data_IF_674985057586
#
_entry.id   IF_674985057586
#
_cell.length_a   1.000
_cell.length_b   1.000
_cell.length_c   1.000
_cell.angle_alpha   90.00
_cell.angle_beta   90.00
_cell.angle_gamma   90.00
#
_symmetry.space_group_name_H-M   'P 1'
#
loop_
_entity.id
_entity.type
_entity.pdbx_description
1 polymer ?
#
# COMPACT_ATOMS: atom_id res chain seq x y z
N UNK A 1 -30.65 24.58 -30.42
CA UNK A 1 -30.67 23.78 -28.95
C UNK A 1 -30.92 25.19 -27.85
N UNK A 2 -31.63 24.69 -26.76
CA UNK A 2 -31.40 25.25 -25.85
C UNK A 2 -30.57 24.85 -24.78
N UNK A 3 -29.91 25.62 -23.27
CA UNK A 3 -29.89 25.21 -22.36
C UNK A 3 -30.41 23.93 -22.08
N UNK A 4 -29.94 22.94 -21.23
CA UNK A 4 -30.52 21.48 -20.94
C UNK A 4 -31.15 20.86 -21.96
N UNK A 5 -31.19 21.02 -23.33
CA UNK A 5 -31.45 20.02 -24.01
C UNK A 5 -30.29 18.94 -24.59
N UNK A 6 -31.19 17.77 -24.49
CA UNK A 6 -29.96 16.46 -25.12
C UNK A 6 -29.92 16.72 -26.29
N UNK A 7 -28.61 16.18 -26.97
CA UNK A 7 -28.69 15.76 -28.92
C UNK A 7 -28.36 14.55 -28.71
N UNK A 8 -27.64 13.74 -27.82
CA UNK A 8 -27.65 11.90 -28.17
C UNK A 8 -27.59 12.03 -26.33
N UNK A 9 -28.17 10.72 -26.41
CA UNK A 9 -27.94 10.08 -25.12
C UNK A 9 -27.31 8.59 -25.06
N UNK A 10 -26.20 8.16 -24.19
CA UNK A 10 -25.99 7.15 -23.69
C UNK A 10 -26.65 5.86 -23.99
N UNK A 11 -26.49 4.97 -24.91
CA UNK A 11 -26.89 3.81 -25.18
C UNK A 11 -27.68 4.09 -26.89
N UNK A 12 -27.93 5.04 -26.79
CA UNK A 12 -29.22 6.02 -28.11
C UNK A 12 -28.47 4.94 -29.33
N UNK A 13 -29.47 4.82 -30.37
CA UNK A 13 -28.71 4.28 -31.86
C UNK A 13 -29.24 5.42 -32.74
N UNK A 14 -27.77 6.22 -33.07
CA UNK A 14 -28.27 7.16 -34.27
C UNK A 14 -27.52 6.90 -35.49
N UNK A 15 -28.17 7.07 -36.55
CA UNK A 15 -27.65 7.29 -37.68
C UNK A 15 -27.85 8.53 -38.29
N UNK A 16 -27.33 9.65 -37.83
CA UNK A 16 -27.20 10.93 -37.83
C UNK A 16 -25.69 11.37 -37.50
N UNK A 17 -24.94 12.33 -37.97
CA UNK A 17 -23.97 12.74 -37.84
C UNK A 17 -24.18 14.74 -37.31
N UNK A 18 -24.26 15.26 -36.02
CA UNK A 18 -24.32 16.93 -36.03
C UNK A 18 -23.10 17.27 -36.23
N UNK A 19 -23.49 18.98 -37.06
CA UNK A 19 -22.34 19.53 -37.24
C UNK A 19 -22.72 20.92 -36.11
N UNK A 20 -21.80 21.10 -35.38
CA UNK A 20 -22.11 22.21 -34.42
C UNK A 20 -21.89 23.23 -34.75
N UNK A 21 -21.89 24.84 -35.06
CA UNK A 21 -21.73 25.98 -35.70
C UNK A 21 -21.09 26.72 -34.44
N UNK A 22 -22.04 26.63 -33.43
CA UNK A 22 -21.56 27.85 -32.26
C UNK A 22 -22.50 26.74 -31.22
N UNK A 23 -21.32 27.70 -30.15
CA UNK A 23 -22.18 26.63 -28.43
C UNK A 23 -21.31 26.29 -27.59
N UNK A 24 -21.85 25.18 -26.84
CA UNK A 24 -20.96 24.35 -25.82
C UNK A 24 -22.18 23.21 -25.76
N UNK A 25 -21.33 21.74 -25.54
CA UNK A 25 -22.14 20.83 -25.45
C UNK A 25 -21.19 19.72 -24.14
N UNK A 26 -21.78 19.76 -23.19
CA UNK A 26 -21.53 19.02 -22.17
C UNK A 26 -21.11 17.39 -22.14
N UNK A 27 -20.34 16.69 -22.23
CA UNK A 27 -20.33 15.52 -22.90
C UNK A 27 -19.87 14.41 -20.96
N UNK A 28 -21.05 13.30 -21.04
CA UNK A 28 -21.18 13.06 -19.68
C UNK A 28 -21.31 11.67 -20.09
N UNK A 29 -21.04 10.36 -19.05
CA UNK A 29 -20.93 8.94 -19.43
C UNK A 29 -21.80 8.77 -17.90
N UNK A 30 -23.25 8.02 -17.94
CA UNK A 30 -23.38 7.54 -16.77
C UNK A 30 -22.96 6.51 -16.09
N UNK A 31 -22.62 6.14 -14.76
CA UNK A 31 -22.33 5.38 -14.05
C UNK A 31 -22.68 5.20 -12.71
N UNK A 32 -23.57 4.21 -12.33
CA UNK A 32 -23.70 3.72 -10.93
C UNK A 32 -24.99 4.33 -10.38
N UNK A 33 -25.86 5.01 -11.66
CA UNK A 33 -26.91 5.45 -11.79
C UNK A 33 -26.24 6.97 -11.70
N UNK A 34 -25.21 7.74 -11.38
CA UNK A 34 -25.12 9.11 -11.32
C UNK A 34 -24.00 9.58 -12.97
N UNK A 35 -24.37 10.73 -13.31
CA UNK A 35 -24.04 11.43 -15.08
C UNK A 35 -21.94 11.72 -14.36
N UNK A 36 -21.16 11.22 -14.91
CA UNK A 36 -19.76 11.55 -14.87
C UNK A 36 -19.35 12.77 -15.96
N UNK A 37 -18.54 13.79 -15.83
CA UNK A 37 -18.62 14.43 -16.76
C UNK A 37 -17.09 14.27 -17.33
N UNK A 38 -17.48 14.26 -18.23
CA UNK A 38 -15.75 13.53 -18.94
C UNK A 38 -15.19 15.13 -19.98
N UNK A 39 -15.78 15.80 -20.13
CA UNK A 39 -15.15 16.94 -21.38
C UNK A 39 -16.76 17.61 -21.31
N UNK A 40 -16.23 18.71 -22.29
CA UNK A 40 -16.60 19.93 -23.06
C UNK A 40 -16.48 19.97 -24.67
N UNK A 41 -17.37 20.26 -25.39
CA UNK A 41 -17.15 20.28 -26.82
C UNK A 41 -17.59 21.79 -27.02
N UNK A 42 -16.27 22.19 -26.97
CA UNK A 42 -16.20 23.84 -27.96
C UNK A 42 -16.35 24.19 -28.70
N UNK A 43 -17.25 25.05 -29.62
CA UNK A 43 -16.35 25.51 -30.86
C UNK A 43 -16.78 24.58 -32.23
N UNK A 44 -16.71 25.37 -33.24
CA UNK A 44 -17.37 24.30 -34.49
C UNK A 44 -16.34 22.95 -34.67
N UNK A 45 -17.27 22.27 -35.04
CA UNK A 45 -17.13 20.92 -34.70
C UNK A 45 -18.09 19.55 -35.71
N UNK A 46 -18.20 18.17 -35.33
CA UNK A 46 -19.21 17.14 -35.51
C UNK A 46 -19.14 16.59 -34.60
N UNK A 47 -20.20 15.60 -34.26
CA UNK A 47 -20.41 14.90 -33.25
C UNK A 47 -21.24 13.72 -33.53
N UNK A 48 -21.41 12.27 -33.17
CA UNK A 48 -22.37 11.09 -33.33
C UNK A 48 -21.67 10.18 -34.70
N UNK A 49 -20.40 10.92 -34.81
CA UNK A 49 -19.25 9.72 -35.97
C UNK A 49 -19.36 8.34 -35.42
N UNK A 50 -19.29 8.22 -34.50
CA UNK A 50 -18.63 6.73 -33.58
C UNK A 50 -19.55 6.30 -34.27
N UNK A 51 -20.59 6.16 -33.55
CA UNK A 51 -22.59 4.99 -34.18
C UNK A 51 -22.81 5.06 -35.08
N UNK A 52 -22.40 6.15 -36.19
CA UNK A 52 -22.40 5.81 -37.97
C UNK A 52 -21.34 5.00 -37.94
N UNK A 53 -20.06 5.01 -37.68
CA UNK A 53 -19.17 4.47 -38.51
C UNK A 53 -19.07 3.20 -37.86
N UNK A 54 -19.37 2.78 -36.51
CA UNK A 54 -19.02 1.45 -35.76
C UNK A 54 -20.54 0.60 -35.72
N UNK A 55 -21.59 0.95 -36.03
CA UNK A 55 -23.04 0.69 -35.89
C UNK A 55 -23.31 0.01 -34.70
N UNK A 56 -22.35 0.88 -32.90
CA UNK A 56 -22.59 0.42 -32.24
C UNK A 56 -23.39 2.34 -31.74
N UNK A 57 -24.07 1.96 -29.98
CA UNK A 57 -24.79 2.57 -29.64
C UNK A 57 -23.78 4.01 -29.32
N UNK A 58 -24.56 4.86 -29.06
CA UNK A 58 -23.20 6.31 -28.64
C UNK A 58 -22.73 5.95 -26.96
N UNK A 59 -21.64 6.23 -26.69
CA UNK A 59 -20.88 5.58 -25.72
C UNK A 59 -21.21 6.97 -24.97
N UNK A 60 -21.51 7.94 -25.15
CA UNK A 60 -21.74 9.47 -24.37
C UNK A 60 -23.25 10.08 -23.69
N UNK A 61 -23.18 10.72 -23.57
CA UNK A 61 -24.55 11.79 -23.58
C UNK A 61 -24.09 13.21 -23.95
N UNK A 62 -24.54 13.19 -24.66
CA UNK A 62 -24.84 15.07 -25.09
C UNK A 62 -25.39 15.93 -24.74
N UNK A 63 -25.45 17.25 -23.96
CA UNK A 63 -25.97 17.66 -23.70
C UNK A 63 -25.87 19.38 -23.76
N UNK A 64 -27.04 20.07 -23.96
CA UNK A 64 -26.04 22.09 -24.38
C UNK A 64 -26.04 22.25 -23.33
N UNK A 65 -25.09 22.98 -22.70
CA UNK A 65 -25.01 23.93 -21.79
C UNK A 65 -25.17 25.48 -22.36
N UNK A 66 -25.01 25.76 -23.22
CA UNK A 66 -25.60 27.06 -23.98
C UNK A 66 -26.27 26.61 -24.73
N UNK A 67 -27.41 28.27 -25.55
CA UNK A 67 -27.79 27.99 -26.71
C UNK A 67 -26.40 28.03 -27.77
N UNK A 68 -27.16 26.22 -28.72
CA UNK A 68 -26.32 26.06 -29.77
C UNK A 68 -27.35 26.06 -30.89
N UNK A 69 -26.03 26.10 -32.32
CA UNK A 69 -26.61 26.20 -33.32
C UNK A 69 -25.96 24.77 -33.89
N UNK A 70 -26.63 23.83 -34.44
CA UNK A 70 -26.46 22.59 -34.84
C UNK A 70 -27.29 22.31 -36.25
N UNK A 71 -26.27 21.78 -36.48
CA UNK A 71 -26.43 20.60 -38.40
C UNK A 71 -27.25 19.59 -38.47
N UNK A 72 -28.01 19.05 -38.74
CA UNK A 72 -27.78 17.26 -38.76
C UNK A 72 -27.18 16.89 -40.33
N UNK A 73 -26.39 15.73 -40.25
CA UNK A 73 -26.41 15.05 -41.64
C UNK A 73 -26.95 13.72 -41.47
N UNK A 74 -27.41 13.28 -42.31
CA UNK A 74 -27.66 11.86 -42.34
C UNK A 74 -26.34 10.85 -42.57
N UNK A 75 -26.89 9.59 -41.63
CA UNK A 75 -25.94 8.76 -41.95
C UNK A 75 -25.15 8.00 -43.11
N UNK A 76 -25.94 7.98 -44.05
CA UNK A 76 -25.71 7.56 -45.79
C UNK A 76 -25.34 8.63 -46.28
N UNK A 77 -25.65 9.98 -46.01
CA UNK A 77 -24.67 11.20 -46.33
C UNK A 77 -23.28 11.44 -46.24
N UNK A 78 -23.16 11.19 -45.05
CA UNK A 78 -22.21 11.36 -44.13
C UNK A 78 -20.73 9.99 -44.55
N UNK A 79 -21.11 8.90 -44.42
CA UNK A 79 -20.89 7.60 -45.64
C UNK A 79 -20.59 7.95 -47.07
N UNK A 80 -20.83 8.18 -47.68
CA UNK A 80 -21.13 9.03 -48.48
C UNK A 80 -19.79 10.01 -49.19
N UNK A 81 -19.97 10.90 -48.39
CA UNK A 81 -18.94 12.42 -47.98
C UNK A 81 -17.21 11.45 -47.83
N UNK A 82 -17.80 10.34 -46.76
CA UNK A 82 -16.08 10.16 -46.36
C UNK A 82 -15.49 9.55 -47.56
N UNK A 83 -16.34 8.54 -48.10
CA UNK A 83 -15.91 7.68 -49.42
C UNK A 83 -15.10 8.80 -50.28
N UNK A 84 -15.93 9.67 -50.84
CA UNK A 84 -15.67 10.50 -51.75
C UNK A 84 -14.16 11.28 -51.73
N UNK A 85 -14.11 12.08 -50.05
CA UNK A 85 -12.92 13.23 -49.67
C UNK A 85 -12.21 12.08 -49.03
N UNK A 86 -10.99 11.71 -49.33
CA UNK A 86 -10.19 11.77 -48.42
C UNK A 86 -9.25 12.09 -47.64
N UNK A 87 -9.23 13.52 -47.94
CA UNK A 87 -8.85 14.56 -46.50
C UNK A 87 -9.88 14.44 -45.62
N UNK A 88 -11.04 14.60 -46.12
CA UNK A 88 -12.01 14.31 -45.10
C UNK A 88 -12.17 13.04 -44.24
N UNK A 89 -11.98 11.97 -44.59
CA UNK A 89 -11.75 10.64 -44.13
C UNK A 89 -10.79 10.16 -43.27
N UNK A 90 -9.37 11.07 -43.17
CA UNK A 90 -8.02 10.67 -42.59
C UNK A 90 -8.87 12.01 -41.12
N UNK A 91 -9.16 12.88 -41.51
CA UNK A 91 -9.86 14.14 -40.57
C UNK A 91 -10.76 13.15 -39.64
N UNK A 92 -11.72 12.28 -39.89
CA UNK A 92 -12.59 11.97 -39.38
C UNK A 92 -11.83 10.79 -38.47
N UNK A 93 -11.15 9.91 -38.87
CA UNK A 93 -10.03 8.86 -38.20
C UNK A 93 -9.20 9.47 -36.81
N UNK A 94 -8.69 10.58 -37.56
CA UNK A 94 -7.77 11.28 -36.34
C UNK A 94 -8.37 11.79 -35.36
N UNK A 95 -9.73 12.23 -35.23
CA UNK A 95 -10.64 12.73 -34.38
C UNK A 95 -11.13 11.72 -34.17
N UNK A 96 -11.68 10.74 -34.59
CA UNK A 96 -12.43 9.58 -33.65
C UNK A 96 -11.28 8.75 -33.34
N UNK A 97 -10.36 8.57 -33.47
CA UNK A 97 -9.05 8.10 -32.84
C UNK A 97 -8.14 8.84 -31.37
N UNK A 98 -8.44 10.44 -31.37
CA UNK A 98 -8.53 11.04 -30.16
C UNK A 98 -9.59 10.81 -29.18
N UNK A 99 -10.90 10.90 -29.62
CA UNK A 99 -11.81 10.66 -28.85
C UNK A 99 -11.68 9.38 -28.54
N UNK A 100 -11.57 8.37 -28.74
CA UNK A 100 -11.46 6.82 -28.34
C UNK A 100 -10.53 7.00 -27.61
N UNK A 101 -9.42 6.99 -27.51
CA UNK A 101 -8.26 7.50 -26.32
C UNK A 101 -8.71 8.17 -25.56
N UNK A 102 -8.99 9.54 -25.48
CA UNK A 102 -9.63 10.00 -24.40
C UNK A 102 -10.76 9.63 -23.77
N UNK A 103 -11.90 8.65 -24.19
CA UNK A 103 -13.02 8.17 -23.19
C UNK A 103 -12.07 6.70 -22.25
N UNK A 104 -11.46 6.12 -23.55
CA UNK A 104 -10.34 4.63 -22.48
C UNK A 104 -9.80 5.71 -21.22
N UNK A 105 -9.18 6.51 -21.41
CA UNK A 105 -8.34 6.90 -20.60
C UNK A 105 -9.24 7.36 -19.37
N UNK A 106 -10.47 8.12 -19.35
CA UNK A 106 -11.56 8.72 -18.45
C UNK A 106 -11.93 7.44 -17.74
N UNK A 107 -12.44 6.08 -18.83
CA UNK A 107 -12.59 5.25 -18.09
C UNK A 107 -11.50 4.33 -17.21
N UNK A 108 -10.37 4.69 -17.73
CA UNK A 108 -9.57 3.97 -16.91
C UNK A 108 -8.99 4.43 -15.41
N UNK A 109 -8.83 5.95 -15.48
CA UNK A 109 -9.23 6.65 -14.10
C UNK A 109 -10.20 6.51 -13.34
N UNK A 110 -11.17 5.84 -13.86
CA UNK A 110 -12.24 5.95 -13.01
C UNK A 110 -12.26 4.69 -12.18
N UNK A 111 -11.71 3.36 -13.13
CA UNK A 111 -11.81 2.12 -12.87
C UNK A 111 -10.63 2.04 -11.79
N UNK A 112 -9.37 3.21 -11.56
CA UNK A 112 -8.55 2.79 -10.62
C UNK A 112 -9.27 3.55 -8.82
N UNK A 113 -9.93 5.13 -9.03
CA UNK A 113 -10.62 5.32 -8.34
C UNK A 113 -11.42 4.42 -7.13
N UNK A 114 -12.36 3.21 -8.04
CA UNK A 114 -12.96 2.45 -7.63
C UNK A 114 -11.95 1.43 -7.02
N UNK A 115 -11.09 0.98 -7.38
CA UNK A 115 -10.05 0.25 -6.90
C UNK A 115 -9.64 0.83 -5.91
N UNK A 116 -8.82 1.91 -5.68
CA UNK A 116 -8.18 2.56 -4.64
C UNK A 116 -9.47 2.92 -3.78
N UNK A 117 -10.79 3.20 -3.62
CA UNK A 117 -11.70 3.28 -2.67
C UNK A 117 -11.63 1.67 -1.96
N UNK A 118 -12.08 0.67 -2.84
CA UNK A 118 -11.84 -0.62 -2.21
C UNK A 118 -11.14 -0.90 -1.13
N UNK A 119 -9.53 -0.74 -1.36
CA UNK A 119 -8.29 -0.76 -1.10
C UNK A 119 -8.18 0.28 0.19
N UNK A 120 -8.52 1.49 0.01
CA UNK A 120 -8.38 2.67 0.84
C UNK A 120 -8.58 2.23 2.33
N UNK A 121 -9.76 1.62 2.68
CA UNK A 121 -10.27 1.18 3.99
C UNK A 121 -9.25 -0.06 4.63
N UNK A 122 -8.89 -0.75 4.21
CA UNK A 122 -8.05 -2.10 4.42
C UNK A 122 -6.57 -1.20 4.47
N UNK A 123 -6.45 -0.28 3.30
CA UNK A 123 -4.90 0.21 3.82
C UNK A 123 -5.03 1.19 5.00
N UNK A 124 -5.96 2.15 5.33
CA UNK A 124 -5.72 2.75 6.53
C UNK A 124 -6.00 1.77 7.87
N UNK A 125 -6.51 0.74 8.16
CA UNK A 125 -6.76 -0.06 9.01
C UNK A 125 -4.95 -0.74 8.97
N UNK A 126 -4.81 -1.14 7.96
CA UNK A 126 -2.90 -1.63 8.06
C UNK A 126 -2.34 -0.42 8.58
N UNK A 127 -2.43 0.95 7.70
CA UNK A 127 -1.41 1.98 8.38
C UNK A 127 -1.47 2.52 10.06
N UNK A 128 -2.70 2.09 10.26
CA UNK A 128 -3.45 2.74 11.88
C UNK A 128 -2.78 1.29 12.80
N UNK A 129 -2.49 -0.06 12.44
CA UNK A 129 -2.06 -1.07 13.04
C UNK A 129 -0.36 -0.54 13.99
N UNK A 130 0.71 -0.11 12.95
CA UNK A 130 1.83 0.10 13.76
C UNK A 130 1.92 1.31 13.61
N UNK A 131 1.02 2.28 13.69
CA UNK A 131 0.51 3.66 14.20
C UNK A 131 0.43 3.62 15.21
N UNK A 132 -0.57 3.05 16.23
CA UNK A 132 -1.11 2.58 17.34
C UNK A 132 -0.07 2.10 18.21
N UNK A 133 0.62 1.20 17.62
CA UNK A 133 1.73 0.44 18.29
C UNK A 133 2.46 1.28 18.66
N UNK A 134 3.21 2.20 17.52
CA UNK A 134 4.17 3.46 17.71
C UNK A 134 3.95 4.56 18.88
N UNK A 135 2.16 4.90 18.62
CA UNK A 135 2.16 5.84 19.50
C UNK A 135 2.31 5.16 21.27
N UNK A 136 1.83 3.97 21.37
CA UNK A 136 1.89 3.30 22.30
C UNK A 136 3.09 2.99 22.96
N UNK A 137 4.10 2.90 21.95
CA UNK A 137 5.56 2.52 22.89
C UNK A 137 6.18 3.93 22.93
N UNK A 138 5.50 5.21 22.85
CA UNK A 138 6.26 6.31 22.94
C UNK A 138 5.53 6.95 24.15
N UNK A 139 4.43 6.46 24.33
CA UNK A 139 3.24 7.01 25.67
C UNK A 139 3.89 6.59 26.78
N UNK A 140 4.54 4.82 26.87
CA UNK A 140 5.37 4.05 27.43
C UNK A 140 6.87 4.24 28.24
N UNK A 141 7.32 5.04 26.75
CA UNK A 141 9.17 5.41 26.68
C UNK A 141 9.17 6.55 28.21
N UNK A 142 8.53 7.52 27.79
CA UNK A 142 8.66 8.79 29.08
C UNK A 142 8.74 8.71 30.87
N UNK A 143 7.46 7.87 31.18
CA UNK A 143 7.90 7.56 32.30
C UNK A 143 8.43 6.42 32.35
N UNK A 144 9.21 5.59 31.37
CA UNK A 144 10.10 4.75 31.70
C UNK A 144 11.61 5.13 31.93
N UNK A 145 11.90 6.26 31.06
CA UNK A 145 13.22 7.00 30.93
C UNK A 145 12.89 7.54 32.56
N UNK A 146 11.87 8.49 32.87
CA UNK A 146 12.25 9.13 33.94
C UNK A 146 12.09 7.96 35.32
N UNK A 147 11.84 6.90 35.57
CA UNK A 147 11.96 5.95 36.28
C UNK A 147 13.67 5.83 36.26
N UNK A 148 14.21 5.24 34.68
CA UNK A 148 15.50 4.64 34.70
C UNK A 148 16.07 6.58 35.25
N UNK A 149 15.96 7.22 35.21
CA UNK A 149 16.90 8.30 35.77
C UNK A 149 16.78 8.44 37.01
N UNK A 150 15.51 8.61 37.90
CA UNK A 150 15.44 8.04 39.55
C UNK A 150 16.15 6.89 39.99
N UNK A 151 16.45 6.04 39.48
CA UNK A 151 16.70 4.78 40.31
C UNK A 151 18.37 5.11 39.82
N UNK A 152 18.95 5.73 38.43
CA UNK A 152 20.11 5.90 38.27
C UNK A 152 20.51 7.11 39.25
N UNK A 153 19.84 7.78 40.00
CA UNK A 153 19.92 8.63 40.92
C UNK A 153 20.19 8.21 42.62
N UNK A 154 19.54 7.09 42.74
CA UNK A 154 19.60 6.07 43.97
C UNK A 154 20.52 5.58 43.94
N UNK A 155 21.10 5.07 43.18
CA UNK A 155 22.24 4.04 42.46
C UNK A 155 23.52 4.85 42.85
N UNK A 156 23.84 6.16 42.21
CA UNK A 156 24.87 7.27 41.98
C UNK A 156 24.75 7.35 43.66
N UNK A 157 23.98 7.59 44.83
CA UNK A 157 23.71 8.07 46.03
C UNK A 157 24.48 6.83 47.33
N UNK A 158 23.91 5.84 46.68
CA UNK A 158 25.02 4.50 47.23
C UNK A 158 26.09 4.39 47.05
N UNK A 159 26.94 4.45 47.64
CA UNK A 159 28.37 4.38 47.60
C UNK A 159 29.05 3.06 47.10
N UNK A 160 28.93 2.54 45.93
CA UNK A 160 28.81 1.93 44.99
C UNK A 160 30.16 2.10 44.26
N UNK A 161 30.83 0.85 44.28
CA UNK A 161 32.11 0.60 43.51
C UNK A 161 32.23 0.76 41.67
N UNK A 162 32.83 1.75 41.22
CA UNK A 162 33.33 1.59 40.03
C UNK A 162 33.08 0.57 39.01
N UNK A 163 33.60 -0.56 39.55
CA UNK A 163 33.74 -1.55 38.92
C UNK A 163 32.35 -2.92 39.00
N UNK A 164 31.88 -2.42 40.67
CA UNK A 164 30.43 -2.89 40.22
C UNK A 164 29.23 -2.44 39.10
N UNK A 165 29.51 -1.33 38.99
CA UNK A 165 28.86 -0.31 37.77
C UNK A 165 28.88 -1.05 36.77
N UNK A 166 30.59 -1.12 36.29
CA UNK A 166 30.77 -1.64 34.54
C UNK A 166 30.01 -2.66 34.77
N UNK A 167 30.04 -3.87 36.02
CA UNK A 167 29.28 -5.20 35.26
C UNK A 167 27.94 -4.71 34.65
N UNK A 168 27.03 -4.09 35.23
CA UNK A 168 25.95 -4.03 35.00
C UNK A 168 25.48 -3.25 33.79
N UNK A 169 26.55 -2.24 33.38
CA UNK A 169 26.56 -1.70 32.20
C UNK A 169 26.68 -2.83 31.45
N UNK A 170 27.63 -3.68 31.30
CA UNK A 170 28.39 -4.67 30.07
C UNK A 170 27.16 -5.46 29.74
N UNK A 171 26.69 -6.12 30.93
CA UNK A 171 25.34 -6.71 30.73
C UNK A 171 24.19 -6.36 30.05
N UNK A 172 23.83 -5.21 30.49
CA UNK A 172 22.92 -4.09 29.64
C UNK A 172 23.38 -3.56 28.12
N UNK A 173 24.82 -3.81 27.71
CA UNK A 173 24.92 -3.63 26.53
C UNK A 173 25.08 -4.44 25.35
N UNK A 174 25.00 -5.71 26.15
CA UNK A 174 25.08 -7.08 25.53
C UNK A 174 23.50 -7.45 25.09
N UNK A 175 22.55 -7.21 26.31
CA UNK A 175 21.31 -7.55 26.57
C UNK A 175 20.55 -6.56 24.99
N UNK A 176 20.91 -5.11 25.02
CA UNK A 176 21.17 -4.11 24.07
C UNK A 176 20.73 -4.78 22.71
N UNK A 177 22.00 -5.42 22.78
CA UNK A 177 22.34 -5.79 21.14
C UNK A 177 21.76 -6.60 20.91
N UNK A 178 21.16 -7.43 21.94
CA UNK A 178 20.47 -8.51 21.78
C UNK A 178 19.03 -8.52 20.94
N UNK A 179 18.41 -7.46 21.72
CA UNK A 179 17.43 -6.58 21.64
C UNK A 179 17.35 -6.21 20.49
N UNK A 180 18.44 -5.35 19.44
CA UNK A 180 18.57 -4.96 18.25
C UNK A 180 18.66 -5.89 16.98
N UNK A 181 19.01 -7.14 17.54
CA UNK A 181 19.46 -8.17 16.56
C UNK A 181 17.93 -8.58 16.11
N UNK A 182 17.11 -8.78 17.25
CA UNK A 182 15.86 -9.27 17.22
C UNK A 182 15.46 -11.00 16.27
N UNK A 183 16.45 -11.99 17.10
CA UNK A 183 17.17 -13.27 16.67
C UNK A 183 16.63 -14.44 17.33
N UNK A 184 16.43 -14.23 18.75
CA UNK A 184 15.85 -15.31 19.51
C UNK A 184 14.26 -15.75 18.94
N UNK A 185 14.06 -16.87 18.92
CA UNK A 185 12.89 -17.42 18.41
C UNK A 185 12.00 -17.59 19.64
N UNK A 186 10.52 -17.85 19.26
CA UNK A 186 10.01 -17.04 20.60
C UNK A 186 10.04 -18.69 21.60
N UNK A 187 10.21 -19.39 20.99
CA UNK A 187 10.04 -20.63 22.45
C UNK A 187 11.48 -20.35 23.10
N UNK A 188 12.67 -20.07 23.07
CA UNK A 188 13.93 -20.04 23.31
C UNK A 188 13.55 -19.08 24.46
N UNK A 189 13.00 -17.62 23.92
CA UNK A 189 12.61 -16.77 24.94
C UNK A 189 11.60 -17.24 26.13
N UNK A 190 10.73 -17.72 25.97
CA UNK A 190 9.75 -18.48 26.58
C UNK A 190 10.69 -19.51 27.83
N UNK A 191 11.13 -20.28 27.61
CA UNK A 191 11.82 -21.22 28.61
C UNK A 191 12.78 -20.50 29.32
N UNK A 192 13.73 -19.45 28.56
CA UNK A 192 14.53 -18.43 29.50
C UNK A 192 13.36 -17.88 30.24
N UNK A 193 12.59 -17.32 29.89
CA UNK A 193 11.52 -16.09 30.90
C UNK A 193 10.88 -17.20 32.06
N UNK A 194 10.43 -18.45 31.61
CA UNK A 194 10.26 -19.39 33.16
C UNK A 194 11.34 -19.40 33.87
N UNK A 195 12.68 -20.30 33.22
CA UNK A 195 13.96 -19.77 34.21
C UNK A 195 14.51 -18.98 35.02
N UNK A 196 13.73 -17.73 34.58
CA UNK A 196 14.23 -16.37 34.90
C UNK A 196 13.28 -15.94 36.16
N UNK A 197 11.80 -16.06 35.99
CA UNK A 197 10.91 -16.00 37.09
C UNK A 197 10.97 -16.94 38.20
N UNK A 198 11.18 -17.96 37.97
CA UNK A 198 11.72 -19.09 39.19
C UNK A 198 13.06 -18.45 40.17
N UNK A 199 14.14 -17.83 39.04
CA UNK A 199 15.69 -17.34 39.64
C UNK A 199 14.47 -16.25 40.62
N UNK A 200 14.34 -15.19 40.02
CA UNK A 200 13.62 -13.98 40.85
C UNK A 200 12.61 -14.32 41.84
N UNK A 201 11.98 -15.25 41.71
CA UNK A 201 11.00 -15.29 43.63
C UNK A 201 11.58 -16.01 44.21
N UNK A 202 13.04 -17.51 43.72
CA UNK A 202 13.93 -17.79 44.99
C UNK A 202 14.41 -16.54 45.39
N UNK A 203 15.27 -15.22 44.69
CA UNK A 203 15.75 -14.70 45.12
C UNK A 203 14.99 -13.91 45.97
N UNK A 204 13.57 -13.46 46.04
CA UNK A 204 12.43 -12.80 46.84
C UNK A 204 12.30 -11.44 46.12
N UNK A 205 12.61 -11.29 44.76
CA UNK A 205 11.92 -10.29 44.30
C UNK A 205 10.59 -10.21 44.19
N UNK A 206 10.01 -8.61 44.50
CA UNK A 206 8.63 -8.59 44.59
C UNK A 206 8.31 -8.46 43.22
N UNK A 207 7.26 -8.93 42.72
CA UNK A 207 6.74 -8.62 41.20
C UNK A 207 7.43 -9.61 40.27
N UNK A 208 8.17 -10.38 40.52
CA UNK A 208 9.16 -11.23 39.45
C UNK A 208 8.68 -11.28 38.48
N UNK A 209 7.49 -11.59 37.78
CA UNK A 209 6.60 -11.65 36.18
C UNK A 209 6.83 -10.35 35.80
N UNK A 210 7.13 -9.51 36.22
CA UNK A 210 7.44 -7.81 35.44
C UNK A 210 8.36 -7.81 34.97
N UNK A 211 9.49 -8.73 35.44
CA UNK A 211 10.87 -8.89 35.14
C UNK A 211 11.65 -9.72 34.20
N UNK A 212 10.62 -10.93 34.40
CA UNK A 212 11.45 -11.98 33.87
C UNK A 212 11.31 -11.54 31.98
N UNK A 213 10.25 -11.11 31.27
CA UNK A 213 10.03 -10.85 29.93
C UNK A 213 11.02 -10.10 29.31
N UNK A 214 11.50 -9.19 30.07
CA UNK A 214 12.20 -7.95 29.84
C UNK A 214 13.62 -8.98 29.93
N UNK A 215 14.28 -9.21 30.53
CA UNK A 215 15.55 -10.24 31.07
C UNK A 215 15.64 -11.48 29.95
N UNK A 216 14.32 -11.92 29.73
CA UNK A 216 14.25 -12.97 28.78
C UNK A 216 14.87 -12.41 27.35
N UNK A 217 14.12 -11.37 27.08
CA UNK A 217 13.87 -11.02 25.76
C UNK A 217 15.34 -9.94 25.42
N UNK A 218 16.05 -9.97 26.13
CA UNK A 218 17.56 -9.53 26.40
C UNK A 218 18.33 -10.38 26.54
N UNK A 219 17.96 -11.58 26.62
CA UNK A 219 19.43 -12.72 26.54
C UNK A 219 19.86 -13.10 28.07
N UNK A 220 19.45 -12.59 29.12
CA UNK A 220 20.15 -12.77 30.14
C UNK A 220 19.50 -14.08 30.42
N UNK A 221 20.49 -14.97 31.44
CA UNK A 221 20.54 -16.32 31.65
C UNK A 221 19.99 -16.14 33.46
N UNK A 222 19.89 -16.71 33.97
CA UNK A 222 20.16 -17.28 35.73
C UNK A 222 21.44 -17.40 36.14
N UNK A 223 21.97 -17.75 35.27
CA UNK A 223 23.56 -17.44 35.99
C UNK A 223 24.05 -16.60 36.06
N UNK A 224 24.17 -15.46 35.17
CA UNK A 224 24.46 -14.04 35.10
C UNK A 224 23.92 -13.25 36.07
N UNK A 225 22.26 -13.44 36.37
CA UNK A 225 21.49 -12.47 37.59
C UNK A 225 22.38 -13.27 38.91
N UNK A 226 22.83 -14.36 38.95
CA UNK A 226 23.20 -15.26 39.95
C UNK A 226 24.75 -14.72 40.23
N UNK A 227 25.40 -14.21 39.41
CA UNK A 227 27.10 -13.52 39.08
C UNK A 227 26.67 -12.12 39.90
N UNK A 228 25.76 -11.67 39.41
CA UNK A 228 25.31 -9.79 39.30
C UNK A 228 25.34 -9.91 40.46
N UNK A 229 24.09 -10.39 41.27
CA UNK A 229 23.70 -10.65 42.98
C UNK A 229 24.13 -11.19 43.89
N UNK A 230 25.33 -11.62 43.57
CA UNK A 230 26.12 -12.33 44.95
C UNK A 230 26.33 -11.22 45.98
N UNK A 231 26.94 -10.36 45.70
CA UNK A 231 26.99 -9.06 46.74
C UNK A 231 25.95 -8.75 47.09
N UNK A 232 25.03 -8.44 46.57
CA UNK A 232 23.60 -7.78 46.93
C UNK A 232 22.32 -7.98 47.96
N UNK A 233 22.96 -10.00 48.13
CA UNK A 233 21.86 -10.95 48.49
C UNK A 233 21.48 -10.55 50.10
N UNK A 234 22.50 -9.96 51.06
CA UNK A 234 22.19 -9.24 52.43
C UNK A 234 22.34 -8.10 52.44
N UNK A 235 21.99 -7.31 51.50
CA UNK A 235 21.92 -5.74 51.28
C UNK A 235 20.49 -5.05 51.84
N UNK A 236 20.92 -3.78 52.65
CA UNK A 236 19.77 -3.65 52.75
C UNK A 236 18.41 -3.24 52.40
N UNK A 237 17.42 -3.64 52.32
CA UNK A 237 16.10 -4.23 51.94
C UNK A 237 15.74 -2.95 50.35
N UNK A 238 15.58 -1.98 50.68
CA UNK A 238 15.75 -1.05 49.52
C UNK A 238 16.45 -1.10 47.94
N UNK A 239 17.77 -1.26 48.05
CA UNK A 239 18.80 -1.20 47.62
C UNK A 239 19.19 -2.98 46.83
N UNK A 240 19.07 -3.76 47.16
CA UNK A 240 18.55 -5.17 47.23
C UNK A 240 18.18 -6.10 45.52
N UNK A 241 17.33 -5.33 44.97
CA UNK A 241 16.95 -5.70 44.17
C UNK A 241 16.58 -4.45 42.86
N UNK A 242 17.04 -3.39 42.91
CA UNK A 242 17.10 -2.22 42.88
C UNK A 242 18.03 -2.18 41.05
N UNK A 243 19.32 -2.96 41.09
CA UNK A 243 20.35 -3.71 39.82
C UNK A 243 19.05 -4.36 38.86
N UNK A 244 18.46 -5.63 39.67
CA UNK A 244 17.83 -5.78 38.51
C UNK A 244 16.38 -5.54 38.29
N UNK A 245 15.87 -4.30 38.58
CA UNK A 245 14.69 -3.40 38.52
C UNK A 245 15.25 -2.67 37.22
N UNK A 246 16.27 -2.42 37.35
CA UNK A 246 17.02 -1.27 36.76
C UNK A 246 17.40 -1.24 35.31
N UNK A 247 18.39 -3.19 35.19
CA UNK A 247 18.23 -3.67 33.43
C UNK A 247 17.17 -4.03 33.43
N UNK A 248 15.93 -4.84 33.90
CA UNK A 248 14.98 -5.07 33.41
C UNK A 248 14.01 -3.75 32.50
N UNK A 249 13.96 -2.68 33.31
CA UNK A 249 13.52 -1.42 32.71
C UNK A 249 13.92 -0.75 30.97
N UNK A 250 15.85 -0.74 31.56
CA UNK A 250 16.42 -0.54 30.30
C UNK A 250 16.23 -1.33 29.37
N UNK A 251 16.17 -2.67 29.31
CA UNK A 251 15.45 -3.21 28.45
C UNK A 251 14.25 -3.31 27.51
N UNK A 252 13.31 -2.94 28.58
CA UNK A 252 12.02 -2.39 28.18
C UNK A 252 11.67 -1.29 27.53
N UNK A 253 13.01 0.01 27.61
CA UNK A 253 13.17 1.43 27.06
C UNK A 253 13.71 0.58 25.84
N UNK A 254 14.50 -0.16 25.46
CA UNK A 254 15.33 -0.58 24.67
C UNK A 254 14.11 -1.39 23.09
N UNK A 255 13.40 -2.04 23.67
CA UNK A 255 12.69 -2.93 23.13
C UNK A 255 11.00 -1.79 22.18
N UNK A 256 10.93 -0.88 23.74
CA UNK A 256 9.95 0.25 23.09
C UNK A 256 10.45 0.99 21.67
N UNK A 257 11.85 1.13 22.03
CA UNK A 257 12.72 1.88 20.64
C UNK A 257 12.70 1.50 19.26
N UNK A 258 12.65 -0.05 19.58
CA UNK A 258 13.16 -0.89 18.53
C UNK A 258 11.43 -1.36 17.95
N UNK A 259 10.64 -1.12 18.72
CA UNK A 259 9.42 -1.33 18.43
C UNK A 259 9.03 0.07 17.28
N UNK A 260 9.34 0.67 17.94
CA UNK A 260 8.81 2.04 17.77
C UNK A 260 9.24 2.68 16.16
N UNK A 261 11.02 1.83 16.06
CA UNK A 261 11.43 2.25 14.91
C UNK A 261 11.05 1.48 13.57
N UNK A 262 10.60 0.06 14.05
CA UNK A 262 9.37 -1.09 13.32
C UNK A 262 8.17 -0.60 12.81
N UNK A 263 7.53 0.26 13.96
CA UNK A 263 6.45 0.96 13.57
C UNK A 263 6.67 1.84 12.44
N UNK A 264 7.47 2.83 12.87
CA UNK A 264 7.63 3.72 11.71
C UNK A 264 8.12 3.40 10.11
N UNK A 265 9.03 2.41 10.11
CA UNK A 265 9.53 2.12 9.37
C UNK A 265 8.60 1.15 8.39
N UNK A 266 7.63 0.64 9.02
CA UNK A 266 6.66 0.01 8.18
C UNK A 266 5.65 0.90 7.95
N UNK A 267 5.32 2.11 8.66
CA UNK A 267 4.23 3.20 7.97
C UNK A 267 4.97 3.64 6.37
N UNK A 268 6.30 3.90 6.81
CA UNK A 268 7.56 4.89 5.55
C UNK A 268 6.99 3.82 4.01
N UNK A 269 7.38 2.31 4.78
CA UNK A 269 6.71 1.40 3.23
C UNK A 269 5.79 1.48 2.65
N UNK A 270 4.36 1.16 3.45
CA UNK A 270 2.93 1.15 3.54
C UNK A 270 2.92 2.48 2.31
N UNK A 271 3.43 3.68 2.80
CA UNK A 271 3.55 4.91 2.16
C UNK A 271 4.08 5.05 0.74
N UNK A 272 5.06 4.37 0.54
CA UNK A 272 5.91 4.17 -0.31
C UNK A 272 5.26 3.38 -1.29
N UNK A 273 4.81 2.20 -0.99
CA UNK A 273 3.78 1.56 -1.93
C UNK A 273 2.65 2.05 -2.60
N UNK A 274 1.94 2.93 -1.69
CA UNK A 274 0.78 3.53 -1.80
C UNK A 274 0.92 4.77 -2.58
N UNK A 275 2.15 5.72 -2.67
CA UNK A 275 2.90 6.63 -3.54
C UNK A 275 3.16 6.00 -4.93
N UNK A 276 3.53 5.22 -5.37
CA UNK A 276 4.35 4.38 -6.50
C UNK A 276 3.31 3.92 -6.94
N UNK A 277 2.18 3.01 -6.64
CA UNK A 277 0.89 2.58 -7.57
C UNK A 277 0.11 3.68 -7.89
N UNK A 278 -0.25 5.15 -6.99
CA UNK A 278 -0.73 6.00 -7.44
C UNK A 278 0.08 7.23 -8.75
N UNK A 279 1.25 6.64 -8.60
CA UNK A 279 2.15 7.63 -9.53
C UNK A 279 2.97 7.15 -10.87
N UNK A 280 3.23 5.67 -10.81
CA UNK A 280 3.38 4.96 -12.00
C UNK A 280 2.59 5.07 -13.28
N UNK A 281 1.76 5.80 -13.07
CA UNK A 281 0.73 5.53 -14.21
C UNK A 281 0.14 7.00 -14.99
N UNK A 282 1.16 7.92 -14.62
CA UNK A 282 0.99 9.24 -15.88
C UNK A 282 0.85 9.13 -17.35
N UNK A 283 0.51 7.90 -17.70
CA UNK A 283 0.18 7.32 -19.06
C UNK A 283 1.19 7.44 -20.25
N UNK A 284 2.68 7.34 -19.52
CA UNK A 284 3.45 7.28 -20.65
C UNK A 284 4.02 5.48 -20.50
N UNK A 285 4.39 4.94 -21.46
CA UNK A 285 4.67 3.93 -21.48
C UNK A 285 6.52 4.02 -20.74
N UNK A 286 6.56 3.05 -19.64
CA UNK A 286 7.63 3.13 -18.86
C UNK A 286 8.22 1.87 -19.45
N UNK A 287 9.97 1.59 -18.74
CA UNK A 287 10.45 0.79 -18.82
C UNK A 287 10.12 0.29 -17.20
N UNK A 288 9.41 -0.61 -17.47
CA UNK A 288 9.13 -1.43 -15.77
C UNK A 288 9.86 -2.50 -15.71
N UNK A 289 10.59 -2.76 -14.57
CA UNK A 289 11.29 -4.18 -14.02
C UNK A 289 9.58 -4.96 -13.32
N UNK A 290 9.22 -5.65 -13.93
CA UNK A 290 8.38 -6.84 -13.45
C UNK A 290 8.67 -7.13 -12.37
N UNK A 291 9.87 -7.90 -11.68
CA UNK A 291 9.94 -8.06 -10.20
C UNK A 291 9.56 -7.27 -9.35
N UNK A 292 10.43 -5.87 -9.33
CA UNK A 292 9.81 -4.86 -8.68
C UNK A 292 8.10 -4.41 -8.43
N UNK A 293 7.59 -4.74 -9.51
CA UNK A 293 6.05 -4.15 -10.25
C UNK A 293 5.41 -5.28 -9.28
N UNK A 294 5.26 -7.04 -9.30
CA UNK A 294 5.17 -7.98 -8.72
C UNK A 294 5.00 -7.93 -7.03
N UNK A 295 6.24 -7.12 -6.84
CA UNK A 295 6.68 -7.61 -5.11
C UNK A 295 5.60 -6.02 -4.54
N UNK A 296 5.82 -4.94 -5.03
CA UNK A 296 4.75 -4.25 -4.95
C UNK A 296 3.61 -4.26 -4.63
N UNK A 297 2.87 -5.09 -5.70
CA UNK A 297 1.33 -5.47 -5.56
C UNK A 297 1.44 -6.59 -4.77
N UNK A 298 2.72 -7.30 -4.09
CA UNK A 298 1.82 -8.61 -3.10
C UNK A 298 2.13 -7.75 -1.86
N UNK A 299 3.18 -6.68 -1.55
CA UNK A 299 3.27 -5.76 -0.63
C UNK A 299 2.10 -5.20 0.02
N UNK A 300 0.88 -4.81 -1.48
CA UNK A 300 -0.43 -3.56 -1.14
C UNK A 300 -0.87 -4.16 -0.68
N UNK A 301 -0.85 -5.71 -0.87
CA UNK A 301 -2.37 -7.19 -1.14
C UNK A 301 -2.36 -7.94 0.47
N UNK A 302 -0.75 -7.80 0.81
CA UNK A 302 -0.35 -8.62 2.52
C UNK A 302 -1.64 -8.65 2.91
N UNK A 303 -2.38 -8.02 3.52
CA UNK A 303 -3.26 -7.51 4.52
C UNK A 303 -4.19 -8.65 4.48
N UNK A 304 -4.82 -9.15 2.54
CA UNK A 304 -5.52 -10.15 2.05
C UNK A 304 -5.33 -11.52 2.32
N UNK A 305 -3.87 -11.13 2.18
CA UNK A 305 -3.02 -12.98 1.88
C UNK A 305 -2.49 -13.25 3.51
N UNK A 306 -2.54 -12.61 4.52
CA UNK A 306 -2.54 -13.11 5.83
C UNK A 306 -3.53 -14.08 6.30
N UNK A 307 -4.50 -14.73 5.43
CA UNK A 307 -5.66 -15.66 6.27
C UNK A 307 -4.63 -17.00 5.43
N UNK A 308 -3.84 -17.67 6.05
CA UNK A 308 -3.61 -19.19 5.60
C UNK A 308 -3.07 -19.57 3.89
N UNK A 309 -2.63 -18.09 3.64
CA UNK A 309 -1.99 -18.21 1.99
C UNK A 309 -0.69 -18.12 1.79
N UNK A 310 0.19 -19.58 1.27
CA UNK A 310 1.64 -19.17 1.27
C UNK A 310 1.81 -18.94 -0.12
N UNK A 311 2.74 -17.39 -0.30
CA UNK A 311 3.02 -17.00 -1.34
C UNK A 311 4.55 -17.76 -1.99
N UNK A 312 4.23 -18.24 -2.87
CA UNK A 312 5.42 -19.30 -3.92
C UNK A 312 6.19 -18.17 -4.62
N UNK A 313 7.62 -17.56 -4.24
CA UNK A 313 8.16 -16.82 -5.59
C UNK A 313 9.09 -17.52 -6.82
N UNK A 314 8.34 -17.81 -8.06
CA UNK A 314 8.85 -18.46 -8.83
C UNK A 314 9.34 -17.41 -9.95
N UNK A 315 10.57 -16.32 -9.67
CA UNK A 315 10.71 -15.47 -10.77
C UNK A 315 11.50 -15.91 -11.31
N UNK A 316 11.78 -15.80 -12.70
CA UNK A 316 13.42 -15.95 -13.91
C UNK A 316 14.15 -14.70 -13.01
N UNK A 317 15.59 -15.49 -13.15
CA UNK A 317 16.43 -14.77 -12.56
C UNK A 317 17.12 -13.23 -13.04
N UNK A 318 16.78 -13.21 -14.48
CA UNK A 318 17.05 -12.63 -15.41
C UNK A 318 16.09 -12.05 -16.18
N UNK A 319 14.57 -11.16 -16.18
CA UNK A 319 13.93 -10.80 -16.86
C UNK A 319 14.81 -9.37 -17.59
N UNK A 320 14.20 -9.38 -18.89
CA UNK A 320 14.37 -7.72 -19.86
C UNK A 320 13.79 -6.85 -18.97
N UNK A 321 14.16 -6.01 -19.09
CA UNK A 321 13.20 -4.70 -18.53
C UNK A 321 12.18 -4.16 -19.70
N UNK A 322 10.55 -4.62 -19.94
CA UNK A 322 9.59 -4.35 -20.58
C UNK A 322 8.92 -3.17 -20.98
N UNK A 323 9.07 -2.31 -21.80
CA UNK A 323 8.01 -1.28 -22.07
C UNK A 323 6.64 -1.85 -21.94
N UNK A 324 6.34 -1.66 -20.69
CA UNK A 324 4.67 -1.67 -20.42
C UNK A 324 3.98 -0.48 -19.67
N UNK A 325 2.51 -0.39 -19.83
CA UNK A 325 1.94 -0.01 -19.13
C UNK A 325 1.51 -0.59 -17.49
N UNK A 326 2.24 -0.01 -16.44
CA UNK A 326 2.66 -1.08 -14.98
C UNK A 326 0.97 -1.42 -14.59
N UNK A 327 -0.05 -0.83 -14.77
CA UNK A 327 -1.51 -1.13 -14.12
C UNK A 327 -1.79 -2.19 -14.66
N UNK A 328 -1.76 -2.57 -16.11
CA UNK A 328 -2.48 -3.73 -16.27
C UNK A 328 -1.34 -5.10 -16.26
N UNK A 329 -0.15 -5.26 -15.66
CA UNK A 329 0.38 -6.14 -14.57
C UNK A 329 -0.43 -6.67 -13.32
N UNK A 330 -0.19 -5.06 -12.94
CA UNK A 330 -0.82 -5.03 -11.22
C UNK A 330 -2.34 -5.70 -11.13
N UNK A 331 -3.58 -4.97 -12.22
CA UNK A 331 -4.68 -5.96 -12.65
C UNK A 331 -4.83 -7.14 -12.78
N UNK A 332 -4.36 -7.69 -13.63
CA UNK A 332 -4.19 -9.26 -13.70
C UNK A 332 -3.75 -10.26 -12.54
N UNK A 333 -3.06 -9.86 -11.67
CA UNK A 333 -2.82 -10.33 -10.18
C UNK A 333 -3.93 -9.81 -9.49
N UNK A 334 -4.23 -8.86 -9.20
CA UNK A 334 -5.20 -8.08 -8.09
C UNK A 334 -7.10 -8.83 -8.76
N UNK A 335 -7.27 -9.48 -9.79
CA UNK A 335 -8.67 -10.28 -10.22
C UNK A 335 -8.07 -11.41 -10.26
N UNK A 336 -7.17 -12.11 -10.27
CA UNK A 336 -6.74 -13.37 -9.88
C UNK A 336 -7.01 -14.12 -8.57
N UNK A 337 -6.83 -13.56 -7.80
CA UNK A 337 -6.86 -14.26 -6.20
C UNK A 337 -7.97 -13.81 -5.08
N UNK A 338 -9.11 -14.04 -6.48
CA UNK A 338 -10.60 -14.04 -5.41
C UNK A 338 -11.12 -15.11 -5.72
N UNK A 339 -10.48 -16.42 -5.89
CA UNK A 339 -11.22 -17.81 -5.94
C UNK A 339 -11.03 -18.41 -4.40
N UNK A 340 -12.13 -18.99 -4.23
CA UNK A 340 -11.73 -19.97 -2.97
C UNK A 340 -11.22 -20.87 -2.98
N UNK A 341 -10.19 -20.98 -1.78
CA UNK A 341 -9.52 -22.05 -1.14
C UNK A 341 -8.97 -23.53 -1.92
N UNK A 342 -7.68 -22.77 -2.85
CA UNK A 342 -6.61 -23.76 -3.61
C UNK A 342 -5.41 -22.91 -3.61
N UNK A 343 -4.46 -23.54 -3.06
CA UNK A 343 -2.68 -22.80 -3.94
C UNK A 343 -3.00 -22.05 -5.25
N UNK A 344 -2.83 -20.97 -5.48
CA UNK A 344 -2.30 -19.94 -6.56
C UNK A 344 -1.05 -19.69 -6.57
N UNK A 345 -0.93 -20.91 -7.90
CA UNK A 345 0.84 -20.93 -8.14
C UNK A 345 0.86 -19.61 -8.91
N UNK A 346 1.68 -18.63 -8.60
CA UNK A 346 1.89 -17.27 -9.54
C UNK A 346 2.81 -17.95 -10.73
N UNK A 347 2.36 -18.21 -11.87
CA UNK A 347 3.36 -18.97 -13.07
C UNK A 347 3.91 -18.15 -13.63
N UNK A 348 4.83 -17.39 -13.97
CA UNK A 348 4.77 -16.69 -15.39
C UNK A 348 5.23 -17.85 -16.51
N UNK A 349 3.89 -18.37 -16.72
CA UNK A 349 3.66 -18.65 -18.04
C UNK A 349 3.09 -17.94 -18.99
N UNK A 350 3.48 -17.69 -20.16
CA UNK A 350 2.48 -17.21 -21.10
C UNK A 350 1.71 -18.00 -21.40
N UNK A 351 0.45 -17.26 -21.69
CA UNK A 351 -0.97 -17.84 -22.54
C UNK A 351 -0.63 -17.45 -24.13
N UNK A 352 -0.30 -18.18 -24.82
CA UNK A 352 -0.78 -18.03 -26.11
C UNK A 352 -0.66 -16.67 -26.69
N UNK A 353 0.15 -16.46 -27.19
CA UNK A 353 0.67 -15.35 -28.23
C UNK A 353 0.23 -15.43 -29.14
N UNK A 354 -0.84 -16.88 -29.86
CA UNK A 354 -0.93 -17.34 -30.94
C UNK A 354 -2.48 -16.91 -31.62
N UNK A 355 -3.09 -15.97 -31.11
CA UNK A 355 -4.47 -15.44 -31.44
C UNK A 355 -4.81 -14.02 -31.71
N UNK A 356 -3.51 -13.35 -31.85
CA UNK A 356 -3.39 -12.04 -32.38
C UNK A 356 -2.59 -11.25 -33.18
N UNK A 357 -2.00 -11.77 -34.29
CA UNK A 357 -1.79 -10.86 -35.32
C UNK A 357 -2.74 -11.62 -36.80
N UNK A 358 -3.32 -10.51 -37.17
CA UNK A 358 -3.82 -10.33 -38.46
C UNK A 358 -2.55 -10.47 -39.62
N UNK A 359 -2.60 -10.74 -39.89
CA UNK A 359 -1.41 -11.33 -41.20
C UNK A 359 -1.28 -10.08 -42.20
N UNK A 360 -0.54 -9.32 -42.11
CA UNK A 360 0.12 -7.97 -42.77
C UNK A 360 1.24 -8.94 -43.72
N UNK A 361 0.67 -9.17 -44.83
CA UNK A 361 1.56 -9.39 -46.36
C UNK A 361 0.66 -8.20 -47.07
#
# INVERSE_FOLDING_TARGET
>A
MTPGDYLVKEGDRTTTVYVIVSGRLAITRQSEGVAMPIGQHEGAGFVGEIPVLTDEPAPVTLQAVSACEIHAIAGVDFLTLLHECRDFERQVFRLMQKRVRGLESFLREREKMAALGTLSAGLAHELNNPAAALVRSLSELVPAIRQLENMNLTYAQADVTAAETAEWQRVRDVGYETILKGGADAVTVGDREDALLDWLEDYGVAKAWELAEPLALAGVDPATLARLMSPWRDHPSELRDLGIRWLALSFEVMAMIQCGQSGAGRIATLVKSMKSYSYRDQGAQQIVDLHAGLEDTVRLFAFKLKQGIAIARDYAATLPPIIARTYLLCGVFALGGGGNGASTVIRPGLPNTEALLPSLT
#
